data_IF_559987334939
#
_entry.id   IF_559987334939
#
_cell.length_a   1.000
_cell.length_b   1.000
_cell.length_c   1.000
_cell.angle_alpha   90.00
_cell.angle_beta   90.00
_cell.angle_gamma   90.00
#
_symmetry.space_group_name_H-M   'P 1'
#
loop_
_entity.id
_entity.type
_entity.pdbx_description
1 polymer ?
#
# COMPACT_ATOMS: atom_id res chain seq x y z
N UNK A 1 25.94 -19.88 7.82
CA UNK A 1 24.01 -19.85 8.30
C UNK A 1 23.52 -18.94 6.82
N UNK A 2 22.95 -20.14 6.13
CA UNK A 2 22.22 -19.22 5.34
C UNK A 2 20.51 -18.58 6.11
N UNK A 3 20.75 -17.25 5.91
CA UNK A 3 19.42 -16.51 5.94
C UNK A 3 18.63 -16.96 4.64
N UNK A 4 17.68 -17.57 5.17
CA UNK A 4 16.36 -17.59 4.08
C UNK A 4 16.25 -16.35 4.39
N UNK A 5 16.21 -15.91 2.88
CA UNK A 5 15.41 -14.87 2.67
C UNK A 5 13.82 -14.78 2.61
N UNK A 6 13.15 -14.60 3.86
CA UNK A 6 12.24 -15.02 3.77
C UNK A 6 11.62 -13.92 2.67
N UNK A 7 10.85 -13.52 1.77
CA UNK A 7 10.77 -13.16 0.43
C UNK A 7 9.06 -13.00 1.06
N UNK A 8 8.91 -11.56 1.09
CA UNK A 8 7.33 -11.22 1.43
C UNK A 8 6.27 -11.85 0.29
N UNK A 9 5.02 -12.95 1.26
CA UNK A 9 4.04 -12.96 0.34
C UNK A 9 3.53 -11.51 -0.32
N UNK A 10 3.35 -11.48 -1.71
CA UNK A 10 2.67 -10.28 -1.98
C UNK A 10 1.42 -9.85 -2.25
N UNK A 11 0.75 -8.68 -1.93
CA UNK A 11 -0.85 -8.84 -2.20
C UNK A 11 -1.03 -7.94 -3.55
N UNK A 12 -1.63 -8.59 -4.53
CA UNK A 12 -1.84 -7.77 -5.80
C UNK A 12 -3.31 -7.19 -5.31
N UNK A 13 -3.43 -5.92 -5.58
CA UNK A 13 -4.71 -4.65 -5.23
C UNK A 13 -4.87 -4.07 -6.39
N UNK A 14 -5.87 -4.17 -6.64
CA UNK A 14 -6.98 -2.73 -7.14
C UNK A 14 -7.52 -1.96 -6.56
N UNK A 15 -7.54 -0.71 -6.70
CA UNK A 15 -7.82 0.62 -6.00
C UNK A 15 -8.77 1.34 -6.47
N UNK A 16 -10.49 1.54 -6.36
CA UNK A 16 -11.09 2.36 -7.12
C UNK A 16 -11.18 3.42 -6.09
N UNK A 17 -11.40 5.29 -6.84
CA UNK A 17 -11.63 5.99 -5.75
C UNK A 17 -12.59 6.77 -7.08
N UNK A 18 -13.73 7.30 -6.25
CA UNK A 18 -14.76 7.48 -6.95
C UNK A 18 -15.49 8.77 -5.90
N UNK A 19 -15.24 10.10 -6.37
CA UNK A 19 -16.21 10.97 -5.75
C UNK A 19 -16.58 12.27 -6.33
N UNK A 20 -16.75 13.24 -5.75
CA UNK A 20 -17.49 14.65 -6.30
C UNK A 20 -15.82 14.63 -7.02
N UNK A 21 -15.77 15.34 -8.42
CA UNK A 21 -14.41 15.85 -9.32
C UNK A 21 -13.98 16.60 -8.09
N UNK A 22 -14.34 17.90 -7.42
CA UNK A 22 -13.49 18.82 -6.59
C UNK A 22 -12.70 17.85 -5.50
N UNK A 23 -13.95 17.08 -4.54
CA UNK A 23 -12.71 15.70 -3.54
C UNK A 23 -11.62 15.11 -4.54
N UNK A 24 -11.45 14.22 -5.94
CA UNK A 24 -10.60 14.17 -6.21
C UNK A 24 -9.79 14.80 -6.77
N UNK A 25 -10.21 16.40 -7.04
CA UNK A 25 -9.00 16.65 -7.39
C UNK A 25 -8.00 17.20 -6.12
N UNK A 26 -8.63 17.80 -4.83
CA UNK A 26 -8.29 17.69 -3.69
C UNK A 26 -6.73 16.39 -3.37
N UNK A 27 -7.39 15.32 -3.63
CA UNK A 27 -6.39 14.40 -3.77
C UNK A 27 -5.49 14.25 -4.17
N UNK A 28 -5.74 14.24 -5.39
CA UNK A 28 -4.16 14.17 -6.18
C UNK A 28 -3.80 15.65 -6.45
N UNK A 29 -4.22 16.71 -5.73
CA UNK A 29 -3.30 17.82 -5.95
C UNK A 29 -2.57 18.16 -4.48
N UNK A 30 -2.87 17.12 -3.37
CA UNK A 30 -2.29 17.14 -2.37
C UNK A 30 -0.80 15.98 -2.63
N UNK A 31 -1.02 15.13 -3.27
CA UNK A 31 0.09 14.07 -4.01
C UNK A 31 0.81 14.69 -4.67
N UNK A 32 1.09 15.77 -5.64
CA UNK A 32 1.62 16.51 -6.19
C UNK A 32 2.06 17.95 -5.59
N UNK A 33 1.57 18.23 -4.39
CA UNK A 33 2.32 19.31 -3.48
C UNK A 33 3.43 18.55 -2.48
N UNK A 34 3.14 17.28 -2.55
CA UNK A 34 3.94 16.31 -1.30
C UNK A 34 5.30 15.82 -1.90
N UNK A 35 5.14 16.60 -3.95
CA UNK A 35 6.03 15.65 -4.34
C UNK A 35 6.73 17.12 -4.98
N UNK A 36 6.32 17.86 -4.11
CA UNK A 36 6.80 19.40 -4.69
C UNK A 36 6.20 20.19 -6.06
N UNK A 37 5.33 19.35 -6.59
CA UNK A 37 4.76 20.07 -7.78
C UNK A 37 3.73 20.92 -7.95
N UNK A 38 3.69 21.58 -8.92
CA UNK A 38 2.42 22.77 -8.90
C UNK A 38 1.21 22.11 -8.90
N UNK A 39 -0.04 22.69 -7.88
CA UNK A 39 -1.36 22.22 -8.49
C UNK A 39 -1.81 22.09 -9.40
N UNK A 40 -3.10 21.48 -10.12
CA UNK A 40 -3.82 21.93 -11.00
C UNK A 40 -5.32 21.94 -10.87
N UNK A 41 -5.65 22.97 -11.59
CA UNK A 41 -7.43 23.35 -11.42
C UNK A 41 -8.35 22.50 -12.50
N UNK A 42 -7.61 21.63 -13.01
CA UNK A 42 -8.13 20.24 -13.84
C UNK A 42 -8.22 19.17 -13.30
N UNK A 43 -8.91 18.79 -13.09
CA UNK A 43 -8.39 17.10 -11.97
C UNK A 43 -7.96 15.98 -13.50
N UNK A 44 -8.30 16.44 -14.47
CA UNK A 44 -7.50 15.65 -15.77
C UNK A 44 -6.19 15.72 -16.06
N UNK A 45 -5.69 17.24 -15.62
CA UNK A 45 -4.21 17.25 -15.53
C UNK A 45 -3.51 17.69 -14.28
N UNK A 46 -3.96 17.11 -13.33
CA UNK A 46 -3.77 17.16 -12.04
C UNK A 46 -3.45 15.54 -12.51
N UNK A 47 -4.39 14.35 -12.62
CA UNK A 47 -3.78 13.07 -12.41
C UNK A 47 -2.85 12.92 -13.75
N UNK A 48 -3.15 13.65 -14.98
CA UNK A 48 -1.84 12.95 -15.68
C UNK A 48 -0.32 13.76 -15.26
N UNK A 49 -0.75 14.82 -14.61
CA UNK A 49 0.84 15.29 -14.09
C UNK A 49 1.29 14.37 -13.09
N UNK A 50 0.45 14.17 -11.94
CA UNK A 50 0.86 13.12 -10.66
C UNK A 50 1.17 12.03 -11.13
N UNK A 51 0.62 11.09 -12.20
CA UNK A 51 1.07 9.71 -13.35
C UNK A 51 1.75 10.09 -14.49
N UNK A 52 2.86 10.96 -14.39
CA UNK A 52 3.40 11.61 -16.05
C UNK A 52 4.63 10.41 -16.31
N UNK A 53 4.61 9.41 -15.28
CA UNK A 53 6.17 8.47 -15.77
C UNK A 53 7.55 8.93 -14.92
N UNK A 54 7.24 10.48 -14.65
CA UNK A 54 8.48 10.68 -13.86
C UNK A 54 8.98 10.78 -12.49
N UNK A 55 8.09 10.64 -12.07
CA UNK A 55 7.63 10.56 -10.47
C UNK A 55 7.05 9.58 -9.68
N UNK A 56 8.13 8.83 -8.72
CA UNK A 56 7.45 7.39 -8.18
C UNK A 56 6.44 7.88 -7.28
N UNK A 57 5.34 7.48 -7.02
CA UNK A 57 3.64 7.59 -6.58
C UNK A 57 3.31 6.73 -5.86
N UNK A 58 3.86 6.54 -4.55
CA UNK A 58 3.73 5.68 -3.41
C UNK A 58 2.24 5.99 -2.56
N UNK A 59 1.94 5.35 -1.79
CA UNK A 59 1.11 5.55 -0.64
C UNK A 59 1.92 6.48 0.16
N UNK A 60 2.78 6.95 0.66
CA UNK A 60 3.71 8.09 0.94
C UNK A 60 3.59 9.13 0.47
N UNK A 61 3.54 9.35 -1.13
CA UNK A 61 2.87 10.41 -1.58
C UNK A 61 1.75 11.44 -1.26
N UNK A 62 0.24 10.48 -1.00
CA UNK A 62 -0.66 10.91 -0.31
C UNK A 62 -1.06 11.18 1.27
N UNK A 63 0.46 9.95 2.07
CA UNK A 63 0.54 10.10 3.30
C UNK A 63 1.80 10.15 3.69
N UNK A 64 2.92 11.46 3.83
CA UNK A 64 4.17 11.68 4.10
C UNK A 64 4.35 10.49 5.27
N UNK A 65 4.99 10.21 5.49
CA UNK A 65 6.12 9.61 6.79
C UNK A 65 6.86 11.10 7.50
N UNK A 66 6.60 10.72 8.79
CA UNK A 66 7.23 12.03 9.20
C UNK A 66 9.13 11.80 9.71
N UNK A 67 9.72 12.86 9.41
CA UNK A 67 10.95 12.59 9.21
C UNK A 67 11.53 11.76 10.33
N UNK A 68 10.97 11.97 11.81
CA UNK A 68 11.30 11.04 12.92
C UNK A 68 11.39 9.52 12.64
N UNK A 69 10.83 9.03 11.71
CA UNK A 69 10.69 7.54 11.22
C UNK A 69 11.62 6.96 10.28
N UNK A 70 12.24 8.47 9.62
CA UNK A 70 13.34 8.18 8.34
C UNK A 70 14.28 8.66 8.75
N UNK A 71 14.81 9.87 9.48
CA UNK A 71 16.01 10.14 9.71
C UNK A 71 16.72 9.28 10.97
N UNK A 72 15.62 8.46 11.78
CA UNK A 72 16.46 7.81 13.36
C UNK A 72 15.83 6.45 13.05
N UNK A 73 16.54 5.05 12.59
CA UNK A 73 16.23 4.02 12.69
C UNK A 73 15.99 3.08 14.23
N UNK A 74 14.88 3.96 14.69
CA UNK A 74 14.66 2.99 15.64
C UNK A 74 14.03 1.73 15.87
N UNK A 75 13.45 1.45 14.71
CA UNK A 75 12.74 0.20 14.31
C UNK A 75 13.72 -1.51 15.32
N UNK A 76 15.04 -1.16 14.99
CA UNK A 76 16.39 -2.15 15.47
C UNK A 76 16.79 -1.17 17.31
N UNK A 77 16.80 -2.85 18.12
CA UNK A 77 17.65 -2.02 19.34
C UNK A 77 18.93 -0.79 18.89
N UNK A 78 18.69 0.02 20.20
CA UNK A 78 20.26 0.90 20.16
C UNK A 78 21.55 0.54 19.52
N UNK A 79 21.79 1.09 18.36
CA UNK A 79 23.37 -0.05 18.34
C UNK A 79 24.65 0.16 19.15
N UNK A 80 25.58 -0.49 19.67
CA UNK A 80 26.33 -0.15 20.53
C UNK A 80 27.59 0.08 19.71
N UNK A 81 28.53 0.87 20.66
CA UNK A 81 29.57 1.69 20.53
C UNK A 81 30.60 1.00 19.18
N UNK A 82 30.40 -0.54 19.23
CA UNK A 82 31.42 -1.25 18.75
C UNK A 82 30.97 -1.43 17.11
N UNK A 83 29.83 -1.20 17.25
CA UNK A 83 29.13 -1.31 15.49
C UNK A 83 29.45 -0.65 14.25
N UNK A 84 29.12 -1.97 13.25
CA UNK A 84 30.20 -1.62 12.34
C UNK A 84 28.86 -1.29 11.31
N UNK A 85 29.31 -0.80 10.34
CA UNK A 85 28.28 -0.51 8.77
C UNK A 85 28.59 -1.37 8.05
N UNK A 86 26.88 -1.64 7.73
CA UNK A 86 26.72 -3.18 6.87
C UNK A 86 27.43 -3.06 5.70
N UNK A 87 27.84 -1.91 4.44
CA UNK A 87 28.34 -1.93 3.44
C UNK A 87 29.87 -1.83 3.37
N UNK A 88 30.15 -1.08 4.45
CA UNK A 88 31.63 -0.45 4.21
C UNK A 88 32.27 -2.07 5.44
N UNK A 89 32.04 -2.04 6.51
CA UNK A 89 32.76 -2.97 7.55
C UNK A 89 33.52 -2.43 8.55
N UNK A 90 33.25 -0.93 8.18
CA UNK A 90 33.92 0.19 9.45
C UNK A 90 33.21 0.41 10.03
N UNK A 91 34.02 1.00 11.29
CA UNK A 91 32.87 1.80 12.62
C UNK A 91 32.38 2.58 12.38
N UNK A 92 31.10 2.38 12.46
CA UNK A 92 29.73 3.49 12.48
C UNK A 92 30.19 4.84 12.95
N UNK A 93 30.80 4.83 14.46
CA UNK A 93 31.18 6.15 15.18
C UNK A 93 32.57 5.94 15.26
N UNK A 94 33.05 7.18 14.44
CA UNK A 94 34.09 7.30 14.42
C UNK A 94 34.67 8.11 15.89
N UNK A 95 33.94 8.64 16.89
CA UNK A 95 34.78 9.14 18.33
C UNK A 95 33.51 8.54 19.55
N UNK A 96 34.31 8.88 20.45
CA UNK A 96 32.93 8.70 21.41
C UNK A 96 31.81 10.17 21.59
N UNK A 97 32.11 11.14 21.66
CA UNK A 97 31.15 12.08 21.19
C UNK A 97 30.11 11.82 20.12
N UNK A 98 30.59 11.13 18.73
CA UNK A 98 29.71 11.02 17.82
C UNK A 98 28.63 9.87 18.50
N UNK A 99 29.17 8.78 19.53
CA UNK A 99 28.59 7.90 19.51
C UNK A 99 27.70 8.27 20.47
N UNK A 100 27.53 9.37 21.75
CA UNK A 100 27.04 9.99 23.30
C UNK A 100 25.79 11.54 22.08
N UNK A 101 26.15 11.49 21.03
CA UNK A 101 25.36 12.47 20.49
C UNK A 101 24.37 11.35 19.25
N UNK A 102 24.42 10.49 18.89
CA UNK A 102 24.09 9.14 18.96
C UNK A 102 22.88 8.74 19.42
N UNK A 103 23.49 8.42 21.06
CA UNK A 103 22.34 7.60 22.01
C UNK A 103 21.41 8.59 22.00
N UNK A 104 21.64 10.04 22.28
CA UNK A 104 20.84 10.79 22.62
C UNK A 104 20.11 11.15 21.72
N UNK A 105 20.02 11.12 20.51
CA UNK A 105 19.11 11.47 19.54
C UNK A 105 18.25 10.38 19.54
N UNK A 106 18.53 9.32 19.46
CA UNK A 106 18.07 8.01 19.17
C UNK A 106 16.66 8.29 20.32
N UNK A 107 17.47 8.51 21.91
CA UNK A 107 16.50 8.45 22.93
C UNK A 107 15.19 9.25 23.10
N UNK A 108 15.64 10.69 22.34
CA UNK A 108 14.84 11.66 22.04
C UNK A 108 13.73 11.02 21.03
N UNK A 109 14.24 10.52 19.85
CA UNK A 109 13.34 9.94 19.00
C UNK A 109 12.51 8.62 19.38
N UNK A 110 12.73 7.96 19.74
CA UNK A 110 11.87 6.79 20.68
C UNK A 110 10.60 7.51 21.79
N UNK A 111 11.31 8.46 22.39
CA UNK A 111 10.24 9.38 23.23
C UNK A 111 9.34 10.05 22.13
N UNK A 112 9.46 10.67 21.95
CA UNK A 112 9.10 11.18 20.67
C UNK A 112 7.95 10.96 20.20
N UNK A 113 8.54 9.62 19.55
CA UNK A 113 7.62 8.78 18.74
C UNK A 113 6.34 8.06 19.12
N UNK A 114 7.21 7.35 20.63
CA UNK A 114 6.01 6.88 21.61
C UNK A 114 4.73 7.50 21.56
N UNK A 115 5.08 9.76 21.88
CA UNK A 115 4.67 10.27 22.80
C UNK A 115 3.62 10.34 21.58
N UNK A 116 4.21 10.59 20.48
CA UNK A 116 3.49 11.47 19.50
C UNK A 116 2.17 10.30 18.53
N UNK A 117 2.79 9.48 18.33
CA UNK A 117 2.38 8.29 17.37
C UNK A 117 1.94 7.12 18.18
N UNK A 118 2.20 6.78 19.08
CA UNK A 118 2.00 5.47 20.14
C UNK A 118 2.87 4.27 19.69
N UNK A 119 3.80 4.01 18.85
CA UNK A 119 4.42 3.48 17.79
C UNK A 119 5.90 4.18 18.51
N UNK A 120 7.13 3.04 18.26
CA UNK A 120 8.07 3.07 17.97
C UNK A 120 9.03 2.60 16.44
N UNK A 121 10.10 3.44 15.77
CA UNK A 121 10.28 2.74 14.52
C UNK A 121 9.20 2.74 13.70
N UNK A 122 9.84 3.14 12.65
CA UNK A 122 9.18 2.69 10.71
C UNK A 122 8.33 1.90 10.53
N UNK A 123 8.53 0.41 10.82
CA UNK A 123 7.77 -0.30 10.75
C UNK A 123 6.75 -0.75 11.55
N UNK A 124 6.77 -0.37 12.90
CA UNK A 124 5.42 -0.17 13.60
C UNK A 124 4.86 0.95 12.92
N UNK A 125 4.94 1.42 12.63
CA UNK A 125 4.33 3.14 12.52
C UNK A 125 3.52 3.29 10.68
N UNK A 126 4.77 1.72 9.90
CA UNK A 126 3.62 1.37 8.56
C UNK A 126 2.60 0.98 9.01
N UNK A 127 3.01 -0.22 9.91
CA UNK A 127 1.57 -1.54 9.73
C UNK A 127 0.78 -1.07 10.73
N UNK A 128 1.30 0.09 11.65
CA UNK A 128 -0.38 -0.26 12.75
C UNK A 128 -0.95 1.92 12.76
N UNK A 129 0.04 2.71 11.99
CA UNK A 129 -0.40 4.15 12.18
C UNK A 129 -0.70 4.40 10.69
N UNK A 130 0.59 4.08 9.48
CA UNK A 130 0.23 4.72 8.50
C UNK A 130 -0.49 4.09 7.23
N UNK A 131 -0.23 2.95 6.83
CA UNK A 131 -0.54 2.08 6.01
C UNK A 131 -1.12 0.85 6.03
N UNK A 132 -1.05 0.60 7.37
CA UNK A 132 -1.31 -1.21 7.64
C UNK A 132 -0.17 -2.27 7.23
N UNK A 133 0.37 -1.70 6.07
CA UNK A 133 1.13 -2.90 5.59
C UNK A 133 2.95 -2.50 5.98
N UNK A 134 3.98 -3.49 5.64
CA UNK A 134 5.22 -3.02 6.14
C UNK A 134 5.97 -1.73 5.41
N UNK A 135 5.46 -1.96 3.74
CA UNK A 135 6.27 -0.52 3.51
C UNK A 135 5.99 0.22 2.69
N UNK A 136 6.28 1.51 2.13
CA UNK A 136 5.55 2.26 1.70
C UNK A 136 5.75 1.83 0.09
N UNK A 137 4.83 1.11 -0.58
CA UNK A 137 4.36 0.66 -2.00
C UNK A 137 3.81 1.68 -3.08
N UNK A 138 4.58 1.40 -3.99
CA UNK A 138 3.93 2.32 -5.53
C UNK A 138 2.12 2.02 -5.80
N UNK A 139 2.00 3.06 -6.25
CA UNK A 139 0.36 3.54 -6.18
C UNK A 139 0.60 3.53 -8.30
N UNK A 140 -0.14 2.58 -8.56
CA UNK A 140 0.18 2.58 -10.18
C UNK A 140 -1.19 3.44 -10.94
N UNK A 141 -1.31 4.01 -12.01
CA UNK A 141 -2.70 4.79 -12.45
C UNK A 141 -2.88 3.26 -13.46
N UNK A 142 -4.13 3.22 -13.17
CA UNK A 142 -4.46 2.21 -14.57
C UNK A 142 -5.47 3.32 -15.35
N UNK A 143 -6.61 3.65 -15.08
CA UNK A 143 -7.06 4.70 -15.80
C UNK A 143 -8.12 5.29 -14.95
N UNK A 144 -8.90 6.69 -15.65
CA UNK A 144 -9.78 7.67 -15.07
C UNK A 144 -10.83 7.91 -15.55
N UNK A 145 -11.64 8.24 -15.92
CA UNK A 145 -12.68 8.82 -16.03
C UNK A 145 -14.11 10.17 -15.39
N UNK A 146 -14.07 11.08 -15.95
CA UNK A 146 -14.65 12.26 -15.39
C UNK A 146 -16.48 12.18 -16.13
N UNK A 147 -17.33 11.97 -15.01
CA UNK A 147 -18.61 12.32 -15.21
C UNK A 147 -18.92 13.63 -15.22
N UNK A 148 -18.45 14.86 -16.48
CA UNK A 148 -18.98 16.24 -16.25
C UNK A 148 -20.55 16.27 -16.34
N UNK A 149 -21.32 15.50 -16.38
CA UNK A 149 -23.10 15.65 -15.98
C UNK A 149 -23.27 15.42 -14.78
N UNK A 150 -22.47 14.11 -13.95
CA UNK A 150 -22.65 14.11 -12.66
C UNK A 150 -21.69 14.82 -12.01
N UNK A 151 -20.68 15.46 -12.08
CA UNK A 151 -19.24 16.19 -11.22
C UNK A 151 -18.60 15.10 -10.99
N UNK A 152 -18.45 13.60 -11.49
CA UNK A 152 -17.99 12.92 -10.71
C UNK A 152 -16.91 12.35 -11.60
N UNK A 153 -16.20 11.81 -10.64
CA UNK A 153 -14.61 11.10 -11.36
C UNK A 153 -14.42 9.96 -10.55
N UNK A 154 -13.73 9.17 -11.05
CA UNK A 154 -12.99 7.86 -11.15
C UNK A 154 -11.93 7.79 -11.21
N UNK A 155 -10.92 7.38 -10.20
CA UNK A 155 -9.88 6.97 -10.75
C UNK A 155 -9.75 5.34 -10.30
N UNK A 156 -8.73 4.92 -11.46
CA UNK A 156 -8.46 3.04 -11.28
C UNK A 156 -7.07 3.18 -11.05
N UNK A 157 -6.39 2.66 -10.07
CA UNK A 157 -4.92 2.54 -9.52
C UNK A 157 -4.89 0.90 -9.16
N UNK A 158 -3.67 0.90 -9.13
CA UNK A 158 -3.06 -0.68 -8.86
C UNK A 158 -1.60 -0.32 -8.07
N UNK A 159 -1.45 -1.87 -7.48
CA UNK A 159 -0.02 -1.86 -6.44
C UNK A 159 0.05 -3.20 -5.69
N UNK A 160 1.63 -3.43 -5.53
CA UNK A 160 1.93 -4.29 -4.75
C UNK A 160 2.05 -4.15 -3.13
N UNK A 161 1.54 -4.79 -2.03
CA UNK A 161 1.89 -4.75 -0.86
C UNK A 161 2.18 -6.04 -0.32
N UNK A 162 3.14 -6.06 0.77
CA UNK A 162 3.90 -6.86 1.51
C UNK A 162 2.84 -7.54 2.36
N UNK A 163 2.38 -8.79 2.44
CA UNK A 163 1.99 -9.75 3.44
C UNK A 163 0.27 -9.26 3.65
N UNK A 164 -0.58 -8.03 3.59
CA UNK A 164 -1.87 -7.28 3.64
C UNK A 164 -1.82 -6.52 2.36
N UNK A 165 -3.09 -6.58 2.52
CA UNK A 165 -3.74 -5.06 1.68
C UNK A 165 -3.50 -3.86 2.03
N UNK A 166 -3.46 -2.70 2.15
CA UNK A 166 -2.99 -1.13 3.18
C UNK A 166 -4.37 -1.02 3.22
N UNK A 167 -5.04 -1.11 4.40
CA UNK A 167 -6.28 -0.57 4.40
C UNK A 167 -6.38 0.54 5.51
N UNK A 168 -5.32 0.21 6.39
CA UNK A 168 -5.06 1.79 6.73
C UNK A 168 -4.83 3.39 5.95
N UNK A 169 -3.94 2.76 4.99
CA UNK A 169 -3.61 3.84 3.94
C UNK A 169 -5.79 4.16 3.28
N UNK A 170 -5.97 3.05 3.15
CA UNK A 170 -7.29 3.51 2.10
C UNK A 170 -8.08 4.32 3.08
N UNK A 171 -8.18 3.69 4.43
CA UNK A 171 -9.29 4.56 4.96
C UNK A 171 -8.79 5.86 5.59
N UNK A 172 -7.67 6.19 5.39
CA UNK A 172 -6.58 7.63 5.72
C UNK A 172 -7.36 8.32 4.66
N UNK A 173 -7.09 8.12 2.75
CA UNK A 173 -7.61 8.55 2.02
C UNK A 173 -9.14 8.91 1.93
N UNK A 174 -9.92 7.61 2.14
CA UNK A 174 -11.03 7.73 2.21
C UNK A 174 -11.90 9.28 3.17
N UNK A 175 -11.21 9.06 4.23
CA UNK A 175 -12.33 10.04 5.14
C UNK A 175 -11.24 11.09 5.15
N UNK A 176 -9.53 11.55 4.54
CA UNK A 176 -9.28 12.69 4.29
C UNK A 176 -10.13 13.58 3.40
N UNK A 177 -9.98 13.13 2.24
CA UNK A 177 -10.25 13.57 1.10
C UNK A 177 -11.84 13.77 0.47
N UNK A 178 -12.52 12.67 1.41
CA UNK A 178 -14.27 12.21 1.59
C UNK A 178 -14.45 11.21 0.20
N UNK A 179 -13.91 10.33 -0.01
CA UNK A 179 -13.70 9.60 -1.11
C UNK A 179 -14.64 8.03 -0.73
N UNK A 180 -15.15 7.89 -2.24
CA UNK A 180 -15.99 6.60 -1.80
C UNK A 180 -14.67 5.62 -2.27
N UNK A 181 -14.00 4.79 -1.63
CA UNK A 181 -12.99 3.73 -1.64
C UNK A 181 -13.15 2.07 -2.06
N UNK A 182 -12.88 1.51 -3.04
CA UNK A 182 -13.47 0.15 -2.92
C UNK A 182 -11.91 0.06 -3.43
N UNK A 183 -11.95 -1.22 -3.31
CA UNK A 183 -10.46 -2.43 -3.12
C UNK A 183 -10.79 -3.84 -3.84
N UNK A 184 -10.00 -4.40 -4.28
CA UNK A 184 -9.84 -6.07 -4.80
C UNK A 184 -8.25 -6.53 -4.24
N UNK A 185 -8.08 -7.29 -3.40
CA UNK A 185 -7.11 -7.38 -3.09
C UNK A 185 -7.11 -8.81 -2.75
N UNK A 186 -6.04 -9.71 -3.78
CA UNK A 186 -5.25 -11.40 -4.11
C UNK A 186 -3.97 -11.46 -3.08
N UNK A 187 -3.90 -12.23 -1.89
CA UNK A 187 -2.28 -12.83 -1.18
C UNK A 187 -2.44 -13.40 -2.73
N UNK A 188 -0.82 -13.65 -2.82
CA UNK A 188 0.11 -14.63 -3.52
C UNK A 188 0.19 -16.16 -3.25
N UNK A 189 0.15 -16.57 -2.01
CA UNK A 189 -0.15 -17.77 -1.17
C UNK A 189 -1.45 -18.40 -0.65
N UNK A 190 -2.20 -16.99 -0.79
CA UNK A 190 -3.93 -17.63 -1.02
C UNK A 190 -4.41 -17.63 0.72
N UNK A 191 -3.71 -16.51 1.51
CA UNK A 191 -4.12 -16.48 2.98
C UNK A 191 -5.36 -15.88 3.08
N UNK A 192 -5.85 -14.56 1.70
CA UNK A 192 -7.01 -14.19 1.87
C UNK A 192 -7.54 -13.40 0.40
N UNK A 193 -8.60 -13.64 0.39
CA UNK A 193 -8.81 -12.48 -1.54
C UNK A 193 -9.98 -11.78 -0.72
N UNK A 194 -10.26 -10.75 -1.22
CA UNK A 194 -11.55 -9.81 -1.06
C UNK A 194 -11.69 -8.47 -1.80
N UNK A 195 -12.44 -8.14 -2.24
CA UNK A 195 -13.37 -7.05 -2.71
C UNK A 195 -14.51 -6.49 -1.87
N UNK A 196 -14.65 -5.25 -2.38
CA UNK A 196 -15.89 -4.19 -1.85
C UNK A 196 -15.21 -2.80 -1.66
N UNK A 197 -16.20 -2.01 -1.22
CA UNK A 197 -15.85 -1.15 -0.31
C UNK A 197 -15.21 -1.11 0.66
N UNK A 198 -14.26 -0.46 1.31
CA UNK A 198 -13.33 -0.44 2.27
C UNK A 198 -14.04 -0.95 3.81
N UNK A 199 -15.08 -0.23 4.03
CA UNK A 199 -15.79 -0.51 5.26
C UNK A 199 -17.07 -1.97 4.96
N UNK A 200 -16.95 -2.27 3.65
CA UNK A 200 -18.05 -3.71 4.14
C UNK A 200 -17.44 -4.30 2.67
N UNK A 201 -16.15 -5.05 3.11
CA UNK A 201 -15.23 -6.28 2.32
C UNK A 201 -16.32 -7.53 2.39
N UNK A 202 -16.02 -7.87 1.32
CA UNK A 202 -16.52 -9.06 1.09
C UNK A 202 -15.27 -10.18 0.91
N UNK A 203 -15.37 -11.24 2.16
CA UNK A 203 -14.02 -11.84 2.62
C UNK A 203 -15.17 -13.35 1.64
N UNK A 204 -16.06 -13.91 1.99
CA UNK A 204 -17.14 -14.83 1.88
C UNK A 204 -17.29 -15.31 0.10
N UNK A 205 -17.45 -14.64 -0.39
CA UNK A 205 -17.38 -14.64 -2.18
C UNK A 205 -16.05 -15.42 -2.52
N UNK A 206 -14.84 -14.93 -2.07
CA UNK A 206 -13.61 -15.47 -2.62
C UNK A 206 -13.82 -17.17 -2.08
N UNK A 207 -13.94 -17.07 -1.13
CA UNK A 207 -13.54 -18.28 -0.52
C UNK A 207 -14.82 -19.49 -1.27
N UNK A 208 -16.05 -19.02 -1.30
CA UNK A 208 -17.07 -19.86 -1.97
C UNK A 208 -16.78 -20.19 -3.39
N UNK A 209 -15.90 -19.20 -3.81
CA UNK A 209 -15.30 -19.06 -5.27
C UNK A 209 -14.20 -20.43 -5.35
N UNK A 210 -12.96 -20.36 -4.95
CA UNK A 210 -12.30 -21.34 -4.17
C UNK A 210 -12.51 -22.78 -4.12
N UNK A 211 -13.59 -22.97 -3.48
CA UNK A 211 -14.12 -24.25 -2.74
C UNK A 211 -14.67 -25.47 -3.98
N UNK A 212 -15.09 -24.27 -4.67
CA UNK A 212 -15.81 -25.55 -5.83
C UNK A 212 -14.73 -25.22 -7.44
N UNK A 213 -13.66 -25.10 -7.28
CA UNK A 213 -12.78 -24.57 -8.58
C UNK A 213 -11.09 -24.69 -8.57
N UNK A 214 -10.78 -24.33 -7.25
CA UNK A 214 -9.63 -25.12 -6.75
C UNK A 214 -9.11 -25.94 -7.39
N UNK A 215 -7.77 -26.27 -8.23
CA UNK A 215 -7.10 -27.15 -8.71
C UNK A 215 -6.77 -28.06 -7.35
N UNK A 216 -6.96 -29.99 -7.39
CA UNK A 216 -6.00 -30.45 -6.19
C UNK A 216 -5.14 -31.17 -6.89
N UNK A 217 -3.65 -31.32 -6.44
CA UNK A 217 -2.90 -32.27 -6.78
C UNK A 217 -3.20 -33.65 -7.32
N UNK A 218 -4.09 -34.27 -6.52
CA UNK A 218 -4.31 -35.43 -7.23
C UNK A 218 -5.26 -36.06 -7.81
N UNK A 219 -5.99 -35.08 -8.98
CA UNK A 219 -6.57 -35.11 -9.83
C UNK A 219 -5.63 -35.08 -11.35
N UNK A 220 -4.40 -34.65 -11.14
CA UNK A 220 -3.82 -34.42 -11.79
C UNK A 220 -2.53 -35.35 -12.12
N UNK A 221 -2.51 -36.01 -13.53
CA UNK A 221 -1.15 -36.96 -13.52
C UNK A 221 0.35 -36.64 -13.24
N UNK A 222 0.40 -35.55 -13.74
CA UNK A 222 1.81 -34.97 -13.10
C UNK A 222 1.83 -33.70 -12.79
N UNK A 223 3.17 -33.23 -12.58
CA UNK A 223 2.80 -32.06 -11.98
C UNK A 223 3.18 -30.61 -12.89
N UNK A 224 3.47 -30.52 -13.95
CA UNK A 224 2.99 -29.58 -15.13
C UNK A 224 1.82 -29.20 -15.28
N UNK A 225 0.74 -30.51 -15.33
CA UNK A 225 -0.37 -30.25 -15.40
C UNK A 225 -1.36 -29.54 -14.48
N UNK A 226 -0.94 -29.95 -13.27
CA UNK A 226 -1.60 -29.29 -12.27
C UNK A 226 -1.20 -27.43 -12.02
N UNK A 227 -0.07 -27.39 -12.35
CA UNK A 227 0.86 -25.89 -12.23
C UNK A 227 0.29 -25.44 -13.05
N UNK A 228 0.03 -25.59 -14.47
CA UNK A 228 -1.02 -25.21 -15.79
C UNK A 228 -2.07 -24.98 -14.86
N UNK A 229 -3.32 -25.82 -14.46
CA UNK A 229 -4.35 -25.78 -14.25
C UNK A 229 -4.42 -24.74 -12.82
N UNK A 230 -3.64 -24.92 -11.89
CA UNK A 230 -3.25 -24.10 -10.76
C UNK A 230 -2.99 -22.26 -11.14
N UNK A 231 -2.33 -21.97 -12.32
CA UNK A 231 -1.90 -20.98 -12.83
C UNK A 231 -3.25 -20.17 -13.33
N UNK A 232 -3.90 -20.85 -13.99
CA UNK A 232 -4.93 -20.52 -14.96
C UNK A 232 -6.54 -20.17 -13.93
N UNK A 233 -6.39 -20.34 -12.79
CA UNK A 233 -6.94 -20.62 -11.51
C UNK A 233 -7.22 -19.68 -11.16
N UNK A 234 -5.60 -19.28 -10.75
CA UNK A 234 -4.85 -17.92 -9.76
C UNK A 234 -5.56 -16.69 -11.21
N UNK A 235 -5.61 -16.91 -12.37
CA UNK A 235 -5.46 -15.43 -13.43
C UNK A 235 -6.97 -15.12 -13.10
N UNK A 236 -7.94 -16.18 -13.78
CA UNK A 236 -8.97 -16.36 -13.43
C UNK A 236 -9.83 -15.94 -12.28
N UNK A 237 -9.42 -16.07 -10.86
CA UNK A 237 -10.03 -15.48 -9.65
C UNK A 237 -9.40 -13.98 -9.79
N UNK A 238 -8.32 -13.56 -10.29
CA UNK A 238 -7.60 -12.13 -10.15
C UNK A 238 -8.80 -11.33 -11.06
N UNK A 239 -9.06 -12.07 -12.47
CA UNK A 239 -10.17 -11.28 -13.36
C UNK A 239 -11.25 -10.82 -12.43
N UNK A 240 -11.80 -11.94 -11.97
CA UNK A 240 -12.98 -11.97 -11.75
C UNK A 240 -13.44 -10.92 -10.12
N UNK A 241 -12.37 -10.61 -9.96
CA UNK A 241 -11.76 -9.97 -8.54
C UNK A 241 -11.98 -8.86 -8.72
N UNK A 242 -11.36 -8.51 -9.83
CA UNK A 242 -11.02 -7.12 -10.72
C UNK A 242 -12.56 -6.66 -11.59
N UNK A 243 -13.35 -7.84 -11.80
CA UNK A 243 -14.53 -7.48 -12.20
C UNK A 243 -16.01 -6.90 -11.11
N UNK A 244 -15.47 -7.53 -9.98
CA UNK A 244 -16.48 -7.45 -9.20
C UNK A 244 -15.95 -5.82 -8.52
N UNK A 245 -15.02 -5.52 -8.30
CA UNK A 245 -14.38 -3.94 -8.09
C UNK A 245 -15.12 -3.37 -9.13
N UNK A 246 -15.03 -3.66 -10.43
CA UNK A 246 -16.42 -2.67 -11.20
C UNK A 246 -17.82 -2.43 -10.76
N UNK A 247 -18.09 -3.47 -10.83
CA UNK A 247 -19.37 -3.76 -10.17
C UNK A 247 -19.19 -3.18 -8.89
N UNK A 248 -18.68 -2.79 -8.37
CA UNK A 248 -18.96 -2.00 -7.14
C UNK A 248 -18.94 -0.75 -7.05
N UNK A 249 -18.00 -0.19 -8.33
CA UNK A 249 -17.30 1.26 -8.42
C UNK A 249 -18.85 1.66 -9.37
N UNK A 250 -19.27 1.04 -10.38
CA UNK A 250 -20.52 1.15 -10.67
C UNK A 250 -22.06 1.08 -10.38
N UNK A 251 -22.41 0.58 -9.18
CA UNK A 251 -23.77 0.78 -8.63
C UNK A 251 -24.40 1.83 -8.13
N UNK A 252 -25.07 2.53 -8.55
CA UNK A 252 -25.39 3.78 -8.02
C UNK A 252 -25.46 3.85 -6.74
N UNK A 253 -25.04 4.88 -6.01
CA UNK A 253 -24.64 5.08 -4.66
C UNK A 253 -25.71 5.43 -3.82
N UNK A 254 -26.07 4.46 -3.01
CA UNK A 254 -27.54 4.95 -2.35
C UNK A 254 -27.25 5.93 -1.11
N UNK A 255 -28.16 6.91 -1.93
CA UNK A 255 -28.11 8.24 -1.09
C UNK A 255 -29.05 7.85 0.18
#
# INVERSE_FOLDING_TARGET
>A
VNQLIIMPNWCNNNYAVKAATENVLNFVNEGLKNLGMETKDNVGDAIRSLWDGKNEVTMATFRPIPETFTKHDTTNEKRGRDALDWDTNEPLFKSDDEYETYCREYDEAVKYQKETYGVVGWYDYNCLVAFGCKWNCDVALDSFWIDDSRGITTILMSGDTPWCFPDLWLLYIKSRFNLNVYVSSHEEFNEFNVFGEIDNLDFQWAKEYERGKKPVRDDYTNDEEFWEAYRTFWDNLIAELHSKLIECVNKPSVD
#
